data_IF_019470360872
#
_entry.id   IF_019470360872
#
_cell.length_a   1.000
_cell.length_b   1.000
_cell.length_c   1.000
_cell.angle_alpha   90.00
_cell.angle_beta   90.00
_cell.angle_gamma   90.00
#
_symmetry.space_group_name_H-M   'P 1'
#
loop_
_entity.id
_entity.type
_entity.pdbx_description
1 polymer ?
#
# COMPACT_ATOMS: atom_id res chain seq x y z
N UNK A 1 -10.86 3.62 9.82
CA UNK A 1 -9.82 2.96 10.23
C UNK A 1 -8.78 2.68 9.22
N UNK A 2 -7.45 3.16 8.91
CA UNK A 2 -6.65 3.29 7.92
C UNK A 2 -6.51 1.36 7.45
N UNK A 3 -6.45 0.15 6.98
CA UNK A 3 -6.01 -0.92 6.89
C UNK A 3 -4.45 -1.37 7.16
N UNK A 4 -3.68 -0.46 7.25
CA UNK A 4 -2.45 -0.82 7.66
C UNK A 4 -1.51 1.01 8.29
N UNK A 5 -1.06 0.73 9.46
CA UNK A 5 -0.07 1.85 9.19
C UNK A 5 1.77 1.83 10.01
N UNK A 6 2.55 2.97 10.18
CA UNK A 6 3.56 2.29 10.80
C UNK A 6 3.94 2.94 11.82
N UNK A 7 4.73 2.14 12.41
CA UNK A 7 5.37 1.89 13.84
C UNK A 7 6.21 1.54 14.34
N UNK A 8 7.10 1.88 15.25
CA UNK A 8 8.21 1.56 16.09
C UNK A 8 8.10 0.43 16.44
N UNK A 9 9.19 -0.55 16.44
CA UNK A 9 9.00 -2.09 16.96
C UNK A 9 9.39 -2.07 18.27
N UNK A 10 8.34 -2.21 19.08
CA UNK A 10 8.66 -2.25 20.86
C UNK A 10 9.29 -3.64 21.15
N UNK A 11 9.62 -4.86 20.43
CA UNK A 11 10.30 -5.66 20.46
C UNK A 11 10.50 -6.27 19.39
N UNK A 12 11.69 -7.24 19.30
CA UNK A 12 12.56 -7.87 18.17
C UNK A 12 11.29 -9.15 17.59
N UNK A 13 10.31 -9.55 18.39
CA UNK A 13 9.53 -10.46 18.16
C UNK A 13 8.64 -10.77 16.81
N UNK A 14 8.60 -9.50 16.19
CA UNK A 14 7.97 -9.53 14.96
C UNK A 14 8.69 -10.20 13.84
N UNK A 15 7.85 -10.94 12.75
CA UNK A 15 8.56 -11.47 11.66
C UNK A 15 8.17 -10.54 10.66
N UNK A 16 8.72 -10.28 9.56
CA UNK A 16 7.94 -9.46 8.24
C UNK A 16 7.63 -10.76 7.40
N UNK A 17 6.24 -10.69 7.27
CA UNK A 17 5.59 -11.25 6.62
C UNK A 17 5.62 -12.08 5.33
N UNK A 18 6.69 -10.65 4.53
CA UNK A 18 6.40 -10.68 3.23
C UNK A 18 7.90 -11.46 2.64
N UNK A 19 9.46 -11.74 4.11
CA UNK A 19 10.63 -12.03 3.81
C UNK A 19 10.88 -13.18 4.57
N UNK A 20 9.98 -13.52 5.81
CA UNK A 20 10.11 -14.15 6.76
C UNK A 20 11.19 -13.88 8.12
N UNK A 21 11.91 -12.82 7.93
CA UNK A 21 12.75 -12.56 8.82
C UNK A 21 12.58 -11.71 10.13
N UNK A 22 12.97 -11.66 10.89
CA UNK A 22 12.68 -10.62 12.18
C UNK A 22 12.97 -9.14 12.01
N UNK A 23 11.78 -8.51 12.61
CA UNK A 23 11.88 -7.13 12.73
C UNK A 23 12.41 -6.60 13.63
N UNK A 24 13.57 -5.69 13.71
CA UNK A 24 14.78 -5.48 14.97
C UNK A 24 13.97 -4.79 15.83
N UNK A 25 13.88 -4.63 17.30
CA UNK A 25 13.52 -3.84 18.47
C UNK A 25 13.78 -2.57 17.95
N UNK A 26 12.78 -1.22 17.87
CA UNK A 26 13.22 0.16 17.68
C UNK A 26 12.80 0.24 16.00
N UNK A 27 13.13 -0.76 15.22
CA UNK A 27 13.21 -0.46 13.71
C UNK A 27 11.57 -0.25 13.24
N UNK A 28 11.37 0.87 12.50
CA UNK A 28 9.99 1.10 11.48
C UNK A 28 8.90 0.29 10.76
N UNK A 29 8.26 -0.26 11.30
CA UNK A 29 7.71 -1.65 10.38
C UNK A 29 6.12 -0.90 9.73
N UNK A 30 5.72 -1.61 8.75
CA UNK A 30 4.20 -1.46 8.55
C UNK A 30 3.47 -2.41 9.46
N UNK A 31 2.64 -2.32 9.49
CA UNK A 31 1.36 -3.12 10.03
C UNK A 31 0.13 -2.80 9.45
N UNK A 32 -0.30 -4.53 8.69
CA UNK A 32 -1.50 -4.14 8.06
C UNK A 32 -1.99 -5.01 8.45
N UNK A 33 -3.38 -5.05 8.72
CA UNK A 33 -4.69 -5.79 8.63
C UNK A 33 -5.19 -6.79 7.40
N UNK A 34 -4.84 -7.85 8.57
CA UNK A 34 -4.77 -9.16 6.79
C UNK A 34 -6.01 -10.17 7.30
N UNK A 35 -6.44 -11.15 6.88
CA UNK A 35 -7.08 -12.23 7.34
C UNK A 35 -6.38 -13.30 7.08
N UNK A 36 -5.94 -14.16 8.34
CA UNK A 36 -5.38 -15.48 8.34
C UNK A 36 -5.54 -16.41 9.12
N UNK A 37 -5.98 -17.76 8.83
CA UNK A 37 -6.21 -19.23 10.03
C UNK A 37 -7.84 -18.66 10.36
N UNK A 38 -8.59 -18.20 9.45
CA UNK A 38 -10.26 -17.92 10.27
C UNK A 38 -9.89 -16.32 11.13
N UNK A 39 -9.29 -16.47 11.18
CA UNK A 39 -9.51 -14.70 11.95
C UNK A 39 -8.78 -13.42 11.11
N UNK A 40 -8.59 -12.17 11.55
CA UNK A 40 -8.26 -11.10 11.45
C UNK A 40 -6.74 -11.18 12.32
N UNK A 41 -5.74 -10.81 11.11
CA UNK A 41 -4.47 -10.50 12.06
C UNK A 41 -3.79 -9.30 11.53
N UNK A 42 -2.68 -8.80 12.07
CA UNK A 42 -2.09 -7.69 12.36
C UNK A 42 -0.75 -8.19 12.05
N UNK A 43 -0.51 -7.70 10.47
CA UNK A 43 0.35 -8.50 9.97
C UNK A 43 1.78 -7.67 9.89
N UNK A 44 2.84 -7.52 10.33
CA UNK A 44 4.17 -7.30 10.23
C UNK A 44 4.90 -6.85 8.81
N UNK A 45 5.37 -5.83 8.75
CA UNK A 45 6.22 -5.77 7.43
C UNK A 45 7.66 -4.96 7.61
N UNK A 46 9.16 -4.86 7.15
CA UNK A 46 9.72 -4.24 7.13
C UNK A 46 9.23 -3.04 6.17
N UNK A 47 9.29 -2.02 6.12
CA UNK A 47 9.08 -0.60 5.14
C UNK A 47 9.43 -1.18 3.74
N UNK A 48 10.74 -1.52 3.34
CA UNK A 48 10.65 -1.53 2.23
C UNK A 48 10.25 -3.32 1.74
N UNK A 49 10.14 -4.34 2.28
CA UNK A 49 9.38 -5.04 2.25
C UNK A 49 7.62 -5.16 2.12
N UNK A 50 7.10 -4.10 2.69
CA UNK A 50 5.75 -3.84 2.43
C UNK A 50 5.51 -3.01 1.15
N UNK A 51 6.39 -2.18 1.00
CA UNK A 51 6.27 -1.83 -0.44
C UNK A 51 6.61 -2.13 -1.80
N UNK A 52 7.11 -3.16 -1.04
CA UNK A 52 7.65 -4.39 -2.75
C UNK A 52 6.51 -4.92 -3.09
N UNK A 53 5.29 -5.39 -1.80
CA UNK A 53 4.12 -5.60 -2.12
C UNK A 53 2.83 -4.94 -3.06
N UNK A 54 3.33 -3.41 -3.60
CA UNK A 54 2.93 -2.97 -3.92
C UNK A 54 2.50 -3.37 -5.70
N UNK A 55 1.13 -3.22 -5.65
CA UNK A 55 0.81 -3.14 -7.43
C UNK A 55 -0.06 -2.20 -7.53
N UNK A 56 -0.24 -2.21 -8.84
CA UNK A 56 -0.80 -0.83 -9.69
C UNK A 56 -1.89 -1.59 -10.57
N UNK A 57 -2.79 -1.07 -10.77
CA UNK A 57 -3.61 -2.01 -12.08
C UNK A 57 -4.55 -0.76 -12.53
N UNK A 58 -5.14 -0.67 -13.60
CA UNK A 58 -6.08 -0.14 -14.38
C UNK A 58 -7.73 -1.06 -13.45
N UNK A 59 -8.41 -0.47 -13.22
CA UNK A 59 -9.45 -1.34 -13.09
C UNK A 59 -10.26 -1.87 -14.60
N UNK A 60 -10.04 -3.37 -14.74
CA UNK A 60 -11.01 -3.72 -15.62
C UNK A 60 -12.23 -4.17 -15.55
N UNK A 61 -12.81 -4.18 -14.23
CA UNK A 61 -13.98 -4.30 -14.21
C UNK A 61 -14.46 -3.25 -13.12
N UNK A 62 -15.90 -2.96 -12.73
CA UNK A 62 -16.73 -2.82 -11.93
C UNK A 62 -16.46 -3.30 -10.23
N UNK A 63 -15.58 -4.47 -10.14
CA UNK A 63 -15.33 -5.56 -9.04
C UNK A 63 -15.14 -4.95 -7.76
N UNK A 64 -15.34 -5.16 -6.68
CA UNK A 64 -15.20 -4.86 -5.80
C UNK A 64 -14.98 -3.27 -4.83
N UNK A 65 -14.35 -3.15 -4.26
CA UNK A 65 -14.48 -1.85 -3.42
C UNK A 65 -12.93 -1.34 -2.30
N UNK A 66 -12.73 0.03 -2.37
CA UNK A 66 -11.47 0.02 -1.83
C UNK A 66 -11.50 -0.27 -0.43
N UNK A 67 -10.23 -0.63 0.02
CA UNK A 67 -10.55 -1.25 1.26
C UNK A 67 -10.38 -0.30 2.73
N UNK A 68 -10.23 0.61 2.02
CA UNK A 68 -10.30 2.23 3.17
C UNK A 68 -11.56 3.23 3.16
N UNK A 69 -11.92 3.52 1.88
CA UNK A 69 -12.92 3.93 1.94
C UNK A 69 -14.24 3.28 1.54
N UNK A 70 -14.24 2.72 0.64
CA UNK A 70 -15.54 1.89 0.58
C UNK A 70 -16.27 1.91 -0.73
N UNK A 71 -15.32 2.65 -1.33
CA UNK A 71 -15.84 3.23 -2.65
C UNK A 71 -15.86 2.08 -3.91
N UNK A 72 -16.89 2.08 -4.30
CA UNK A 72 -16.64 0.78 -5.77
C UNK A 72 -15.65 1.33 -6.70
N UNK A 73 -15.10 0.55 -7.17
CA UNK A 73 -14.14 0.85 -8.48
C UNK A 73 -14.78 0.65 -10.00
N UNK A 74 -14.46 1.56 -10.46
CA UNK A 74 -15.02 2.31 -11.78
C UNK A 74 -13.84 1.29 -13.14
N UNK A 75 -14.72 0.99 -14.26
CA UNK A 75 -14.02 0.75 -15.07
C UNK A 75 -13.29 1.60 -15.59
N UNK A 76 -11.62 1.81 -15.87
CA UNK A 76 -10.65 2.22 -16.60
C UNK A 76 -10.31 3.58 -15.02
N UNK A 77 -10.44 3.54 -14.08
CA UNK A 77 -10.27 4.31 -12.85
C UNK A 77 -8.53 3.31 -12.15
N UNK A 78 -7.95 3.90 -11.83
CA UNK A 78 -6.49 3.47 -10.86
C UNK A 78 -7.12 2.84 -10.22
N UNK A 79 -6.10 1.81 -9.45
CA UNK A 79 -6.34 1.50 -7.96
C UNK A 79 -5.15 0.88 -7.82
N UNK A 80 -4.65 1.11 -6.61
CA UNK A 80 -3.55 0.19 -5.69
C UNK A 80 -3.34 -0.53 -4.87
N UNK A 81 -2.87 -1.88 -5.06
CA UNK A 81 -3.11 -3.05 -4.38
C UNK A 81 -2.23 -3.10 -3.07
N UNK A 82 -1.87 -3.70 -1.77
CA UNK A 82 -1.31 -4.19 -1.57
C UNK A 82 -1.49 -5.68 -0.90
N UNK A 83 -0.55 -6.03 -0.32
CA UNK A 83 -0.65 -7.85 0.14
C UNK A 83 -0.19 -7.79 2.14
N UNK A 84 -1.27 -7.98 2.69
CA UNK A 84 -1.26 -8.08 4.49
C UNK A 84 -0.19 -9.30 4.61
N UNK A 85 -1.09 -10.73 3.74
CA UNK A 85 -0.68 -11.71 4.40
C UNK A 85 0.09 -12.47 3.28
N UNK A 86 -0.64 -12.87 2.45
CA UNK A 86 -0.11 -13.99 0.89
C UNK A 86 -0.84 -13.09 -0.15
N UNK A 87 0.54 -13.77 -0.97
CA UNK A 87 0.22 -12.83 -2.20
C UNK A 87 -0.61 -12.39 -3.22
N UNK A 88 -1.57 -13.69 -2.77
CA UNK A 88 -2.90 -13.88 -3.79
C UNK A 88 -4.09 -13.22 -2.99
N UNK A 89 -3.83 -12.95 -2.09
CA UNK A 89 -4.98 -12.08 -1.43
C UNK A 89 -4.45 -10.43 -1.35
N UNK A 90 -4.71 -9.95 -2.12
CA UNK A 90 -4.37 -8.57 -2.66
C UNK A 90 -5.73 -7.48 -1.94
N UNK A 91 -5.35 -6.43 -1.42
CA UNK A 91 -6.60 -5.37 -0.73
C UNK A 91 -6.30 -4.44 -1.75
N UNK A 92 -7.69 -3.87 -2.51
CA UNK A 92 -7.40 -2.91 -3.08
C UNK A 92 -7.66 -1.86 -2.72
N UNK A 93 -7.01 -0.36 -3.02
CA UNK A 93 -7.57 0.85 -3.00
C UNK A 93 -7.91 1.84 -3.91
N UNK A 94 -8.62 2.80 -4.03
CA UNK A 94 -8.55 3.60 -5.07
C UNK A 94 -7.86 4.50 -4.87
N UNK A 95 -7.28 5.27 -6.26
CA UNK A 95 -5.91 5.96 -6.32
C UNK A 95 -6.10 7.16 -5.10
N UNK A 96 -7.10 7.65 -4.35
CA UNK A 96 -7.52 8.90 -3.76
C UNK A 96 -6.91 8.13 -2.18
N UNK A 97 -7.62 7.28 -2.01
CA UNK A 97 -7.04 6.28 -0.31
C UNK A 97 -5.32 5.82 -0.66
N UNK A 98 -5.14 5.57 -1.82
CA UNK A 98 -3.81 5.18 -1.91
C UNK A 98 -2.65 6.42 -2.06
N UNK A 99 -3.55 7.94 -2.54
CA UNK A 99 -2.70 9.07 -2.02
C UNK A 99 -2.51 9.27 -0.82
N UNK A 100 -3.86 9.41 0.06
CA UNK A 100 -3.50 9.83 1.70
C UNK A 100 -2.80 8.89 2.34
N UNK A 101 -2.81 7.14 1.89
CA UNK A 101 -2.47 6.41 3.06
C UNK A 101 -0.56 6.04 3.00
N UNK A 102 -0.24 6.13 1.99
CA UNK A 102 1.35 5.74 1.38
C UNK A 102 2.35 6.26 1.45
N UNK A 103 2.01 8.01 0.88
CA UNK A 103 3.18 9.11 0.92
C UNK A 103 4.05 8.43 2.19
N UNK A 104 3.48 9.15 3.17
CA UNK A 104 4.14 8.64 4.64
C UNK A 104 4.75 7.71 4.73
N UNK A 105 4.34 6.33 4.03
CA UNK A 105 5.38 4.92 4.34
C UNK A 105 6.34 5.01 3.46
N UNK A 106 5.74 5.42 2.04
CA UNK A 106 7.35 5.79 0.93
C UNK A 106 7.97 6.61 1.10
N UNK A 107 7.82 7.69 1.64
CA UNK A 107 8.80 8.79 2.06
C UNK A 107 9.80 7.93 3.16
N UNK A 108 9.97 7.14 3.87
CA UNK A 108 10.16 6.36 4.58
C UNK A 108 10.87 4.95 4.14
N UNK A 109 10.46 4.72 3.55
CA UNK A 109 11.31 3.71 2.45
C UNK A 109 12.53 3.76 1.93
N UNK A 110 13.51 3.56 2.20
CA UNK A 110 14.89 3.59 1.34
C UNK A 110 14.62 3.52 -0.24
N UNK A 111 15.11 4.12 -1.42
CA UNK A 111 15.45 3.41 -2.79
C UNK A 111 14.42 3.34 -2.97
N UNK A 112 12.96 3.53 -2.80
CA UNK A 112 11.45 3.78 -3.65
C UNK A 112 11.64 4.19 -4.43
N UNK A 113 10.71 3.87 -5.80
CA UNK A 113 10.13 4.90 -6.81
C UNK A 113 9.10 3.83 -7.41
N UNK A 114 7.85 5.07 -7.91
CA UNK A 114 7.25 4.50 -8.53
C UNK A 114 7.27 3.31 -9.51
N UNK A 115 8.29 3.15 -9.91
CA UNK A 115 8.90 1.92 -11.19
C UNK A 115 9.29 0.82 -10.64
N UNK A 116 9.07 0.21 -9.48
CA UNK A 116 9.09 -0.47 -8.50
C UNK A 116 7.95 -1.04 -8.19
N UNK A 117 6.85 -0.18 -8.48
CA UNK A 117 5.18 -0.95 -8.69
C UNK A 117 5.30 -1.94 -9.54
N UNK A 118 4.45 -3.29 -9.24
CA UNK A 118 4.09 -4.40 -10.08
C UNK A 118 3.19 -3.56 -10.95
N UNK A 119 3.18 -4.29 -12.27
CA UNK A 119 1.89 -4.14 -13.32
C UNK A 119 2.51 -2.37 -13.53
N UNK A 120 3.31 -1.51 -12.79
CA UNK A 120 3.30 -0.13 -13.60
C UNK A 120 3.67 0.33 -15.18
N UNK A 121 4.32 -0.75 -15.62
CA UNK A 121 4.97 -0.73 -17.04
C UNK A 121 3.82 -0.94 -17.93
N UNK A 122 2.91 -1.44 -17.33
CA UNK A 122 1.31 -1.87 -18.12
C UNK A 122 0.09 -0.59 -18.28
N UNK A 123 0.98 0.77 -17.68
CA UNK A 123 0.06 1.70 -17.69
C UNK A 123 0.24 2.48 -18.93
N UNK A 124 -0.87 3.35 -19.37
CA UNK A 124 -0.55 4.96 -20.47
C UNK A 124 0.36 5.52 -19.60
N UNK A 125 1.15 6.25 -20.56
CA UNK A 125 1.67 7.45 -20.22
C UNK A 125 1.03 8.67 -19.23
N UNK A 126 -0.11 8.57 -19.73
CA UNK A 126 -1.05 9.53 -18.38
C UNK A 126 -1.43 8.93 -17.66
N UNK A 127 -1.39 8.02 -17.29
CA UNK A 127 -1.87 7.32 -16.48
C UNK A 127 -0.70 6.72 -15.03
N UNK A 128 0.66 6.81 -15.60
CA UNK A 128 1.67 7.02 -15.08
C UNK A 128 2.22 7.72 -14.56
N UNK A 129 1.72 9.15 -14.92
CA UNK A 129 1.80 10.37 -14.52
C UNK A 129 1.17 10.80 -13.37
N UNK A 130 -0.56 9.98 -13.33
CA UNK A 130 -1.19 9.91 -12.46
C UNK A 130 -1.00 9.45 -11.10
N UNK A 131 -0.51 8.21 -11.50
CA UNK A 131 -0.08 7.07 -10.20
C UNK A 131 0.93 7.90 -9.54
N UNK A 132 1.93 8.42 -10.42
CA UNK A 132 3.29 9.17 -9.73
C UNK A 132 2.91 10.08 -8.88
N UNK A 133 2.37 11.31 -9.36
CA UNK A 133 1.31 12.63 -8.95
C UNK A 133 1.18 11.84 -7.38
N UNK A 134 0.23 10.88 -7.36
CA UNK A 134 -0.50 10.19 -6.07
C UNK A 134 0.44 9.64 -5.12
N UNK A 135 1.07 8.92 -5.20
CA UNK A 135 2.13 8.56 -4.30
C UNK A 135 3.31 8.87 -4.34
N UNK A 136 4.08 10.23 -4.82
CA UNK A 136 4.91 10.81 -4.75
C UNK A 136 4.84 12.01 -3.54
N UNK A 137 3.55 12.36 -3.71
CA UNK A 137 3.06 13.51 -3.18
C UNK A 137 3.75 14.66 -3.48
N UNK A 138 2.53 15.20 -5.15
CA UNK A 138 2.93 16.28 -5.33
C UNK A 138 1.77 17.28 -4.87
N UNK A 139 2.18 17.96 -4.14
CA UNK A 139 1.20 19.18 -3.46
C UNK A 139 -0.76 19.59 -4.22
N UNK A 140 -1.12 19.11 -3.12
CA UNK A 140 -3.20 19.45 -2.99
C UNK A 140 -3.06 19.89 -2.05
N UNK A 141 -2.68 20.14 -0.78
CA UNK A 141 -3.06 20.99 -0.06
C UNK A 141 -4.22 21.98 -0.46
N UNK A 142 -5.34 21.94 -0.37
CA UNK A 142 -6.59 22.75 0.19
C UNK A 142 -6.35 22.99 1.51
N UNK A 143 -5.64 23.56 2.03
CA UNK A 143 -5.87 24.69 3.13
C UNK A 143 -6.84 26.14 2.43
N UNK A 144 -8.18 25.45 3.01
CA UNK A 144 -8.79 26.50 2.87
C UNK A 144 -9.66 26.57 4.40
N UNK A 145 -9.38 27.53 4.80
CA UNK A 145 -9.91 28.57 5.76
C UNK A 145 -10.77 28.20 6.42
#
# INVERSE_FOLDING_TARGET
EAPFGVETAASGRASCRQCGTAVPKGALKVVASGWSRGGRIAASHHLACFVGTLRVEVCSTNRGKCKHSGAKFVKGSLRVGYTATAADDIAWLCLESAASLLPPILAQAAGWTPTLLSGFEQLTPELRVAAKRALLGTGGGDASV
#
